data_IF_751168751515
#
_entry.id   IF_751168751515
#
_cell.length_a   1.000
_cell.length_b   1.000
_cell.length_c   1.000
_cell.angle_alpha   90.00
_cell.angle_beta   90.00
_cell.angle_gamma   90.00
#
_symmetry.space_group_name_H-M   'P 1'
#
loop_
_entity.id
_entity.type
_entity.pdbx_description
1 polymer ?
#
# COMPACT_ATOMS: atom_id res chain seq x y z
N UNK A 1 21.33 -19.99 2.53
CA UNK A 1 19.81 -19.86 3.34
C UNK A 1 19.14 -19.52 2.66
N UNK A 2 17.78 -19.52 1.85
CA UNK A 2 16.78 -18.57 1.05
C UNK A 2 16.38 -17.88 1.83
N UNK A 3 15.69 -16.76 1.36
CA UNK A 3 14.91 -15.31 2.47
C UNK A 3 13.89 -15.98 3.05
N UNK A 4 13.01 -16.83 2.63
CA UNK A 4 11.88 -17.49 3.35
C UNK A 4 12.30 -18.19 4.54
N UNK A 5 13.02 -18.97 4.05
CA UNK A 5 13.55 -19.57 5.51
C UNK A 5 14.94 -19.25 6.33
N UNK A 6 15.50 -18.45 5.94
CA UNK A 6 16.12 -16.94 6.54
C UNK A 6 15.49 -16.23 7.73
N UNK A 7 14.41 -16.15 7.21
CA UNK A 7 13.02 -14.62 7.90
C UNK A 7 12.30 -15.41 9.11
N UNK A 8 11.62 -16.66 8.25
CA UNK A 8 10.52 -17.72 9.05
C UNK A 8 11.87 -18.12 10.61
N UNK A 9 13.38 -18.50 10.29
CA UNK A 9 14.19 -18.98 11.19
C UNK A 9 14.89 -17.83 12.08
N UNK A 10 14.66 -16.89 11.75
CA UNK A 10 14.83 -15.50 12.34
C UNK A 10 13.41 -15.09 13.87
N UNK A 11 12.14 -15.33 12.63
CA UNK A 11 10.86 -15.23 13.41
C UNK A 11 10.99 -16.14 14.63
N UNK A 12 11.28 -17.46 14.35
CA UNK A 12 11.48 -18.78 15.58
C UNK A 12 12.27 -18.51 16.64
N UNK A 13 12.83 -17.11 16.40
CA UNK A 13 14.15 -17.02 17.29
C UNK A 13 15.50 -17.64 17.37
N UNK A 14 15.57 -18.74 16.11
CA UNK A 14 16.35 -18.78 15.75
C UNK A 14 17.56 -18.47 14.84
N UNK A 15 18.65 -18.80 15.14
CA UNK A 15 19.84 -18.29 14.33
C UNK A 15 19.89 -18.42 13.19
N UNK A 16 19.96 -17.38 12.09
CA UNK A 16 20.17 -17.56 10.49
C UNK A 16 21.29 -17.54 10.21
N UNK A 17 21.38 -17.94 9.20
CA UNK A 17 22.93 -17.52 7.98
C UNK A 17 23.36 -15.90 7.95
N UNK A 18 21.39 -15.07 7.66
CA UNK A 18 22.66 -13.19 8.53
C UNK A 18 21.31 -13.03 8.95
N UNK A 19 21.30 -12.00 9.15
CA UNK A 19 20.20 -11.22 9.73
C UNK A 19 19.39 -10.62 8.53
N UNK A 20 18.20 -11.00 8.67
CA UNK A 20 17.11 -10.49 7.21
C UNK A 20 16.71 -8.90 7.29
N UNK A 21 17.19 -8.71 5.93
CA UNK A 21 16.74 -6.72 5.89
C UNK A 21 15.27 -6.93 5.45
N UNK A 22 14.79 -5.71 5.90
CA UNK A 22 13.45 -5.11 5.36
C UNK A 22 13.24 -3.89 5.53
N UNK A 23 13.15 -3.08 4.26
CA UNK A 23 12.60 -1.77 3.74
C UNK A 23 11.25 -1.62 3.58
N UNK A 24 10.07 -0.67 3.74
CA UNK A 24 8.67 -0.61 3.88
C UNK A 24 9.06 -0.41 2.37
N UNK A 25 9.54 0.65 2.43
CA UNK A 25 9.41 2.13 0.89
C UNK A 25 10.59 1.93 0.36
N UNK A 26 11.08 2.17 -1.09
CA UNK A 26 11.81 3.04 -1.87
C UNK A 26 11.18 3.68 -2.82
N UNK A 27 12.01 4.96 -2.34
CA UNK A 27 10.95 6.15 -2.83
C UNK A 27 12.03 7.05 -3.88
N UNK A 28 13.31 7.00 -3.82
CA UNK A 28 14.67 7.89 -4.13
C UNK A 28 15.10 7.16 -5.48
N UNK A 29 15.00 7.76 -6.28
CA UNK A 29 14.82 7.43 -8.16
C UNK A 29 16.89 7.11 -8.02
N UNK A 30 17.38 7.72 -7.36
CA UNK A 30 19.26 7.76 -7.33
C UNK A 30 19.54 6.10 -6.97
N UNK A 31 18.95 6.07 -5.79
CA UNK A 31 18.56 4.69 -5.32
C UNK A 31 18.66 3.79 -6.34
N UNK A 32 17.16 3.69 -7.05
CA UNK A 32 16.72 3.07 -7.70
C UNK A 32 17.50 2.57 -9.21
N UNK A 33 18.09 4.15 -9.60
CA UNK A 33 18.84 4.27 -10.54
C UNK A 33 20.32 3.40 -10.46
N UNK A 34 20.82 3.55 -9.57
CA UNK A 34 21.86 2.52 -8.94
C UNK A 34 22.27 1.42 -9.55
N UNK A 35 20.72 0.91 -8.88
CA UNK A 35 20.52 -0.38 -9.50
C UNK A 35 19.72 -0.93 -10.79
N UNK A 36 20.31 0.13 -12.14
CA UNK A 36 19.80 -0.17 -12.97
C UNK A 36 18.42 0.01 -13.21
N UNK A 37 17.63 0.64 -12.52
CA UNK A 37 16.46 0.19 -12.86
C UNK A 37 15.48 2.03 -13.44
N UNK A 38 14.93 1.44 -14.12
CA UNK A 38 14.09 3.28 -14.16
C UNK A 38 12.80 3.40 -13.81
N UNK A 39 12.58 4.61 -12.77
CA UNK A 39 11.34 4.87 -11.80
C UNK A 39 10.68 5.26 -12.96
N UNK A 40 9.28 4.99 -12.99
CA UNK A 40 8.17 5.91 -13.56
C UNK A 40 7.49 6.08 -12.29
N UNK A 41 6.91 6.91 -11.80
CA UNK A 41 6.13 7.03 -11.01
C UNK A 41 4.29 6.45 -11.37
N UNK A 42 3.49 6.52 -10.54
CA UNK A 42 2.18 6.43 -10.93
C UNK A 42 1.31 8.05 -11.56
N UNK A 43 2.14 9.14 -11.16
CA UNK A 43 1.42 10.27 -11.14
C UNK A 43 1.04 10.62 -12.83
N UNK A 44 2.05 10.55 -13.65
CA UNK A 44 1.37 10.78 -14.82
C UNK A 44 0.64 9.65 -15.68
N UNK A 45 0.70 8.81 -15.34
CA UNK A 45 -0.80 7.59 -15.64
C UNK A 45 -2.07 7.89 -15.41
N UNK A 46 -1.69 8.31 -13.80
CA UNK A 46 -3.68 8.91 -12.99
C UNK A 46 -3.83 10.18 -13.52
N UNK A 47 -2.95 11.24 -14.12
CA UNK A 47 -3.44 13.03 -14.19
C UNK A 47 -3.72 12.11 -15.94
N UNK A 48 -3.27 11.29 -17.02
CA UNK A 48 -4.22 10.72 -17.86
C UNK A 48 -5.88 10.57 -17.71
N UNK A 49 -5.95 9.43 -16.75
CA UNK A 49 -7.04 8.80 -16.37
C UNK A 49 -8.20 9.76 -16.07
N UNK A 50 -7.65 10.88 -15.16
CA UNK A 50 -8.15 11.84 -14.24
C UNK A 50 -9.54 12.85 -14.69
N UNK A 51 -8.99 12.53 -16.13
CA UNK A 51 -9.92 13.50 -16.92
C UNK A 51 -10.92 12.53 -17.69
N UNK A 52 -11.13 11.22 -17.49
CA UNK A 52 -11.85 10.25 -18.38
C UNK A 52 -13.39 10.02 -17.56
N UNK A 53 -14.89 9.55 -18.21
CA UNK A 53 -15.83 9.78 -18.03
C UNK A 53 -15.85 8.86 -16.58
N UNK A 54 -15.58 7.46 -17.21
CA UNK A 54 -15.35 6.46 -16.51
C UNK A 54 -14.41 5.91 -15.47
N UNK A 55 -13.77 6.73 -15.19
CA UNK A 55 -12.33 6.72 -14.35
C UNK A 55 -11.87 5.67 -13.10
N UNK A 56 -13.48 5.87 -12.63
CA UNK A 56 -13.34 4.79 -11.06
C UNK A 56 -13.53 3.12 -11.80
N UNK A 57 -14.27 3.36 -12.51
CA UNK A 57 -14.52 1.88 -13.26
C UNK A 57 -13.13 1.39 -13.86
N UNK A 58 -12.35 1.85 -14.92
CA UNK A 58 -11.11 1.87 -15.31
C UNK A 58 -10.05 1.60 -14.10
N UNK A 59 -9.86 2.78 -13.28
CA UNK A 59 -8.88 2.21 -12.23
C UNK A 59 -9.17 1.24 -11.14
N UNK A 60 -10.68 0.94 -11.08
CA UNK A 60 -10.81 -0.27 -10.26
C UNK A 60 -10.30 -1.53 -11.35
N UNK A 61 -10.44 -1.44 -12.55
CA UNK A 61 -10.29 -2.71 -13.22
C UNK A 61 -9.06 -3.24 -13.67
N UNK A 62 -8.65 -2.12 -13.94
CA UNK A 62 -6.79 -2.01 -14.05
C UNK A 62 -6.04 -2.46 -12.88
N UNK A 63 -6.60 -1.83 -11.31
CA UNK A 63 -5.96 -2.44 -10.16
C UNK A 63 -6.50 -4.20 -9.83
N UNK A 64 -7.52 -4.57 -10.31
CA UNK A 64 -8.18 -5.61 -10.37
C UNK A 64 -7.54 -6.95 -11.36
N UNK A 65 -6.26 -6.23 -12.02
CA UNK A 65 -6.26 -7.13 -13.22
C UNK A 65 -4.76 -7.59 -12.52
N UNK A 66 -4.71 -8.56 -12.05
CA UNK A 66 -3.40 -9.61 -12.12
C UNK A 66 -1.93 -9.66 -13.37
N UNK A 67 -2.49 -9.93 -14.31
CA UNK A 67 -1.94 -9.07 -15.46
C UNK A 67 -0.81 -7.69 -15.33
N UNK A 68 -1.88 -7.19 -15.14
CA UNK A 68 -1.15 -5.47 -14.58
C UNK A 68 -0.33 -5.65 -13.63
N UNK A 69 -0.95 -5.72 -12.58
CA UNK A 69 0.21 -5.85 -10.86
C UNK A 69 1.23 -6.85 -11.15
N UNK A 70 1.72 -7.87 -12.08
CA UNK A 70 2.37 -8.85 -12.11
C UNK A 70 4.09 -8.11 -12.49
N UNK A 71 4.20 -7.59 -13.53
CA UNK A 71 4.94 -7.08 -14.10
C UNK A 71 5.80 -5.83 -12.77
N UNK A 72 5.06 -4.70 -12.27
CA UNK A 72 5.58 -4.18 -11.32
C UNK A 72 5.73 -5.00 -10.21
N UNK A 73 4.96 -6.02 -9.41
CA UNK A 73 5.54 -6.51 -8.64
C UNK A 73 7.02 -7.15 -9.28
N UNK A 74 6.82 -7.57 -9.82
CA UNK A 74 8.49 -8.20 -10.27
C UNK A 74 9.53 -7.20 -9.91
N UNK A 75 9.48 -6.17 -11.11
CA UNK A 75 10.54 -5.18 -10.63
C UNK A 75 10.60 -4.95 -9.60
N UNK A 76 9.53 -4.56 -8.42
CA UNK A 76 10.02 -4.56 -7.07
C UNK A 76 10.66 -5.58 -6.44
N UNK A 77 9.83 -6.54 -6.76
CA UNK A 77 10.88 -8.06 -6.01
C UNK A 77 12.61 -8.21 -6.43
N UNK A 78 12.25 -7.90 -8.16
CA UNK A 78 13.88 -7.85 -8.52
C UNK A 78 14.72 -6.51 -8.15
N UNK A 79 14.20 -5.43 -7.94
CA UNK A 79 14.83 -4.47 -7.10
C UNK A 79 15.19 -4.92 -5.55
N UNK A 80 14.37 -5.37 -4.96
CA UNK A 80 14.94 -5.74 -3.48
C UNK A 80 16.00 -6.92 -3.18
N UNK A 81 16.07 -7.82 -4.19
CA UNK A 81 16.75 -9.03 -4.42
C UNK A 81 18.94 -8.40 -4.70
N UNK A 82 18.06 -7.35 -5.80
CA UNK A 82 19.40 -6.38 -5.99
C UNK A 82 20.06 -5.70 -5.11
N UNK A 83 19.57 -5.09 -4.53
CA UNK A 83 19.64 -4.50 -3.23
C UNK A 83 20.20 -5.26 -1.82
N UNK A 84 19.59 -6.31 -1.67
CA UNK A 84 20.18 -7.71 -0.64
C UNK A 84 19.05 -7.47 0.34
N UNK A 85 17.74 -6.97 0.27
CA UNK A 85 16.52 -7.05 0.81
C UNK A 85 15.83 -8.61 0.87
N UNK A 86 15.77 -9.24 1.72
CA UNK A 86 15.38 -10.45 2.13
C UNK A 86 13.63 -10.35 2.14
N UNK A 87 13.15 -9.10 2.47
CA UNK A 87 11.51 -9.30 2.43
C UNK A 87 11.12 -7.89 1.73
N UNK A 88 9.97 -8.58 1.00
CA UNK A 88 9.19 -7.47 -0.18
C UNK A 88 8.15 -7.60 0.43
N UNK A 89 7.32 -6.62 0.58
CA UNK A 89 5.82 -6.17 1.22
C UNK A 89 4.87 -5.84 -0.30
N UNK A 90 3.85 -6.49 -0.26
CA UNK A 90 3.04 -6.54 -1.48
C UNK A 90 1.75 -5.78 -0.16
N UNK A 91 1.26 -4.56 -1.66
CA UNK A 91 0.29 -4.03 -1.79
C UNK A 91 -1.46 -4.80 -1.33
N UNK A 92 -1.95 -4.94 -0.36
CA UNK A 92 -2.94 -5.41 -0.04
C UNK A 92 -4.41 -4.19 0.67
N UNK A 93 -3.53 -3.05 1.09
CA UNK A 93 -4.88 -1.66 1.20
C UNK A 93 -4.27 -0.22 0.86
N UNK A 94 -4.51 0.21 0.67
CA UNK A 94 -4.88 1.95 0.59
C UNK A 94 -4.79 2.13 -1.28
N UNK A 95 -5.67 1.76 -1.72
CA UNK A 95 -6.37 1.33 -2.74
C UNK A 95 -7.07 3.27 -3.35
N UNK A 96 -6.12 4.09 -4.24
CA UNK A 96 -6.92 5.26 -4.55
C UNK A 96 -8.67 4.87 -5.27
N UNK A 97 -9.40 5.57 -4.14
CA UNK A 97 -10.83 5.55 -4.19
C UNK A 97 -11.34 6.63 -5.00
N UNK A 98 -10.99 7.96 -4.89
CA UNK A 98 -11.48 9.11 -5.56
C UNK A 98 -10.06 9.90 -6.37
N UNK A 99 -9.52 10.58 -7.21
CA UNK A 99 -9.29 10.86 -8.02
C UNK A 99 -8.94 12.48 -7.52
N UNK A 100 -8.29 13.04 -7.40
CA UNK A 100 -7.95 14.73 -7.08
C UNK A 100 -6.96 15.67 -7.82
N UNK A 101 -6.99 17.06 -7.50
CA UNK A 101 -5.96 17.57 -8.37
C UNK A 101 -4.45 17.33 -7.86
N UNK A 102 -3.35 16.54 -8.13
CA UNK A 102 -2.22 15.97 -8.16
C UNK A 102 -2.39 15.30 -6.87
N UNK A 103 -3.54 14.43 -6.57
CA UNK A 103 -3.10 13.23 -5.64
C UNK A 103 -4.98 12.12 -5.82
N UNK A 104 -5.00 11.64 -4.68
CA UNK A 104 -6.43 11.04 -4.18
C UNK A 104 -6.66 10.77 -3.08
N UNK A 105 -8.31 10.15 -2.76
CA UNK A 105 -8.25 9.77 -1.54
C UNK A 105 -8.42 8.48 -1.39
N UNK A 106 -7.75 7.80 -0.60
CA UNK A 106 -7.77 6.54 -0.83
C UNK A 106 -8.78 5.74 -0.02
N UNK A 107 -9.23 4.50 -0.27
CA UNK A 107 -9.91 3.43 0.36
C UNK A 107 -10.70 3.70 1.87
N UNK A 108 -9.67 4.36 2.33
CA UNK A 108 -9.72 4.72 4.13
C UNK A 108 -9.67 6.37 3.95
N UNK A 109 -10.27 6.95 3.19
CA UNK A 109 -10.63 8.66 3.35
C UNK A 109 -9.40 9.51 3.06
N UNK A 110 -8.18 8.90 3.15
CA UNK A 110 -6.82 9.59 3.43
C UNK A 110 -6.11 10.35 2.00
N UNK A 111 -6.37 11.65 2.49
CA UNK A 111 -5.67 12.87 1.02
C UNK A 111 -4.42 12.37 0.47
N UNK A 112 -4.20 11.93 -0.17
CA UNK A 112 -2.67 11.73 -0.71
C UNK A 112 -2.16 12.49 -1.68
N UNK A 113 -1.24 13.13 -2.20
CA UNK A 113 -0.50 14.00 -2.94
C UNK A 113 0.39 13.66 -3.36
N UNK A 114 0.72 13.92 -4.72
CA UNK A 114 1.82 13.56 -5.47
C UNK A 114 2.55 14.93 -5.38
N UNK A 115 4.09 14.63 -4.87
CA UNK A 115 4.99 15.41 -4.71
C UNK A 115 6.14 15.14 -4.96
N UNK A 116 6.89 15.89 -5.54
CA UNK A 116 8.08 15.90 -6.95
C UNK A 116 9.54 16.75 -6.31
N UNK A 117 10.09 15.93 -6.24
CA UNK A 117 11.84 16.36 -5.57
C UNK A 117 12.78 16.82 -6.85
N UNK A 118 13.61 17.69 -6.23
CA UNK A 118 14.51 18.25 -7.39
C UNK A 118 14.56 17.20 -8.80
N UNK A 119 15.08 16.25 -8.26
CA UNK A 119 15.99 14.50 -9.14
C UNK A 119 14.45 13.99 -9.91
N UNK A 120 12.68 14.54 -9.65
CA UNK A 120 12.28 13.63 -10.44
C UNK A 120 11.80 12.71 -9.63
N UNK A 121 11.97 12.59 -8.37
CA UNK A 121 11.62 11.33 -7.97
C UNK A 121 10.19 12.28 -6.97
N UNK A 122 9.00 10.95 -7.57
CA UNK A 122 7.83 11.16 -7.47
C UNK A 122 7.57 10.29 -5.70
N UNK A 123 7.00 11.63 -4.70
CA UNK A 123 6.93 10.65 -2.88
C UNK A 123 5.40 11.40 -3.03
N UNK A 124 4.64 10.16 -2.21
CA UNK A 124 2.89 10.24 -2.24
C UNK A 124 2.62 10.80 -0.73
N UNK A 125 2.30 12.00 -0.98
CA UNK A 125 2.72 12.88 1.04
C UNK A 125 1.02 12.85 1.03
N UNK A 126 0.80 12.36 2.27
CA UNK A 126 -0.55 12.98 3.23
C UNK A 126 -0.49 13.83 3.51
N UNK A 127 -1.87 14.59 3.31
CA UNK A 127 -2.20 16.10 3.58
C UNK A 127 -3.16 16.86 4.13
N UNK A 128 -3.96 15.45 4.56
CA UNK A 128 -4.92 15.49 5.72
C UNK A 128 -6.34 14.39 5.34
N UNK A 129 -7.16 14.49 5.61
CA UNK A 129 -8.56 13.82 6.08
C UNK A 129 -9.24 14.14 4.94
N UNK A 130 -10.08 12.78 4.62
CA UNK A 130 -11.78 13.18 4.14
C UNK A 130 -12.54 13.39 5.21
N UNK A 131 -12.92 12.93 6.21
CA UNK A 131 -13.68 13.23 6.95
C UNK A 131 -13.88 14.30 7.42
N UNK A 132 -14.96 15.19 7.36
CA UNK A 132 -14.83 16.30 8.63
C UNK A 132 -15.73 16.14 9.34
N UNK A 133 -16.93 15.00 9.13
CA UNK A 133 -17.37 14.38 10.56
C UNK A 133 -17.72 13.23 11.22
N UNK A 134 -18.30 12.74 11.43
CA UNK A 134 -18.47 11.58 12.10
C UNK A 134 -19.85 10.80 10.74
N UNK A 135 -20.48 11.66 10.26
CA UNK A 135 -21.71 11.07 9.40
C UNK A 135 -21.29 11.02 7.88
N UNK A 136 -19.90 12.27 7.69
CA UNK A 136 -19.29 11.86 6.33
C UNK A 136 -18.59 10.53 6.34
N UNK A 137 -17.93 10.02 7.20
CA UNK A 137 -17.58 8.57 7.54
C UNK A 137 -18.57 7.92 7.74
N UNK A 138 -19.61 7.78 8.20
CA UNK A 138 -20.96 6.69 8.08
C UNK A 138 -21.13 6.36 7.01
N UNK A 139 -21.37 8.06 5.78
CA UNK A 139 -21.68 7.89 4.32
C UNK A 139 -20.57 7.54 3.81
N UNK A 140 -19.72 6.93 4.11
CA UNK A 140 -17.67 6.30 3.64
C UNK A 140 -18.39 4.84 3.25
N UNK A 141 -18.26 4.79 1.79
CA UNK A 141 -18.17 2.68 1.72
C UNK A 141 -16.82 2.36 2.71
N UNK A 142 -17.02 1.25 2.87
CA UNK A 142 -15.70 0.24 3.62
C UNK A 142 -15.27 0.13 2.39
N UNK A 143 -14.06 -0.09 2.88
CA UNK A 143 -13.40 -1.36 1.80
C UNK A 143 -13.86 -2.52 1.91
N UNK A 144 -13.86 -3.27 0.96
CA UNK A 144 -14.44 -4.61 0.28
C UNK A 144 -13.06 -5.31 0.72
N UNK A 145 -13.39 -6.60 2.10
CA UNK A 145 -11.96 -7.25 2.03
C UNK A 145 -11.80 -8.62 1.01
N UNK A 146 -12.88 -8.48 0.61
CA UNK A 146 -12.83 -9.78 -1.23
C UNK A 146 -12.85 -8.99 -2.06
N UNK A 147 -12.38 -8.02 -2.17
CA UNK A 147 -11.85 -7.03 -3.37
C UNK A 147 -10.98 -8.16 -3.98
N UNK A 148 -10.91 -8.73 -5.13
CA UNK A 148 -9.73 -9.30 -5.89
C UNK A 148 -8.63 -8.77 -5.96
N UNK A 149 -7.77 -7.86 -6.18
CA UNK A 149 -6.96 -6.85 -5.92
C UNK A 149 -6.05 -7.52 -4.58
N UNK A 150 -6.38 -7.14 -3.76
CA UNK A 150 -5.88 -7.86 -2.00
C UNK A 150 -5.34 -8.92 -2.40
N UNK A 151 -5.67 -9.97 -3.07
CA UNK A 151 -5.23 -11.19 -3.36
C UNK A 151 -4.34 -10.97 -4.55
N UNK A 152 -4.79 -10.83 -5.51
CA UNK A 152 -3.88 -10.68 -6.81
C UNK A 152 -2.55 -9.73 -6.24
N UNK A 153 -2.43 -8.46 -5.75
CA UNK A 153 -0.92 -7.83 -5.34
C UNK A 153 -0.40 -9.49 -4.50
N UNK A 154 -0.63 -10.09 -3.85
CA UNK A 154 -0.14 -10.85 -3.52
C UNK A 154 0.61 -11.99 -4.11
N UNK A 155 -0.63 -12.68 -4.87
CA UNK A 155 -0.34 -13.66 -5.60
C UNK A 155 1.07 -13.32 -6.38
N UNK A 156 0.94 -12.38 -7.27
CA UNK A 156 1.77 -11.84 -8.39
C UNK A 156 3.70 -11.26 -7.22
N UNK A 157 3.50 -11.19 -6.06
CA UNK A 157 4.30 -11.27 -5.15
C UNK A 157 5.27 -12.73 -5.12
N UNK A 158 4.05 -13.85 -4.60
CA UNK A 158 4.67 -14.86 -4.97
C UNK A 158 4.77 -15.30 -6.08
N UNK A 159 4.61 -15.43 -7.35
CA UNK A 159 5.03 -15.74 -8.50
C UNK A 159 6.50 -14.98 -8.87
N UNK A 160 6.81 -13.38 -8.18
CA UNK A 160 7.74 -12.54 -8.51
C UNK A 160 9.22 -14.04 -7.46
N UNK A 161 8.23 -13.93 -6.32
CA UNK A 161 9.66 -14.94 -5.40
C UNK A 161 9.71 -15.90 -5.87
N UNK A 162 9.02 -16.79 -6.76
CA UNK A 162 9.37 -18.09 -7.32
C UNK A 162 10.33 -17.96 -8.80
N UNK A 163 9.54 -16.70 -9.02
CA UNK A 163 11.26 -16.79 -10.38
C UNK A 163 12.04 -16.03 -9.85
N UNK A 164 12.31 -15.49 -8.88
CA UNK A 164 13.67 -15.16 -8.19
C UNK A 164 14.44 -16.53 -7.67
N UNK A 165 14.08 -17.46 -7.27
CA UNK A 165 14.44 -18.30 -6.12
C UNK A 165 14.70 -18.22 -5.20
N UNK A 166 13.21 -17.31 -4.35
CA UNK A 166 13.47 -17.56 -3.26
C UNK A 166 14.51 -16.51 -2.24
N UNK A 167 15.41 -15.88 -3.65
CA UNK A 167 16.08 -14.99 -2.62
C UNK A 167 15.16 -13.79 -2.47
N UNK A 168 14.41 -13.43 -2.36
CA UNK A 168 13.10 -12.42 -1.65
C UNK A 168 12.48 -13.26 -0.95
N UNK A 169 11.48 -12.96 -0.11
CA UNK A 169 10.13 -13.70 0.65
C UNK A 169 9.23 -12.52 -0.11
N UNK A 170 8.58 -12.68 -0.18
CA UNK A 170 6.86 -12.12 -0.78
C UNK A 170 5.87 -11.97 0.63
N UNK A 171 6.01 -10.66 1.38
CA UNK A 171 4.56 -10.70 2.79
C UNK A 171 3.16 -10.01 2.21
N UNK A 172 1.99 -10.26 3.13
CA UNK A 172 0.81 -9.51 2.79
C UNK A 172 0.96 -8.28 3.38
N UNK A 173 1.26 -6.82 2.90
CA UNK A 173 1.17 -5.87 3.46
C UNK A 173 0.17 -5.59 3.85
N UNK A 174 -0.13 -5.39 5.05
CA UNK A 174 -1.45 -4.65 5.66
C UNK A 174 -1.25 -3.30 6.21
N UNK A 175 -2.33 -2.60 6.78
CA UNK A 175 -1.90 -1.88 7.13
C UNK A 175 -2.03 -1.56 8.88
N UNK A 176 -1.35 -0.36 9.92
CA UNK A 176 -1.85 -0.01 10.95
C UNK A 176 -3.58 0.34 11.26
N UNK A 177 -4.11 0.31 11.83
CA UNK A 177 -5.64 0.40 12.57
C UNK A 177 -5.58 2.02 12.77
N UNK A 178 -4.48 2.01 13.66
CA UNK A 178 -4.96 3.63 13.92
C UNK A 178 -4.37 4.76 12.87
N UNK A 179 -3.38 4.20 12.31
CA UNK A 179 -2.53 4.85 11.30
C UNK A 179 -4.35 5.20 9.87
N UNK A 180 -4.33 4.48 9.73
CA UNK A 180 -5.67 5.11 8.30
C UNK A 180 -6.97 5.66 9.39
N UNK A 181 -6.83 5.12 10.52
CA UNK A 181 -8.36 5.84 11.44
C UNK A 181 -8.02 7.31 11.74
N UNK A 182 -6.60 8.45 12.24
CA UNK A 182 -6.71 9.34 11.88
C UNK A 182 -6.49 10.11 11.17
N UNK A 183 -6.17 9.46 10.13
CA UNK A 183 -5.26 9.54 8.74
C UNK A 183 -6.64 10.27 8.09
N UNK A 184 -7.53 9.41 7.96
CA UNK A 184 -8.68 9.64 7.07
C UNK A 184 -9.62 10.83 7.64
N UNK A 185 -9.47 11.23 9.18
CA UNK A 185 -10.11 12.26 9.52
C UNK A 185 -9.19 13.60 9.92
N UNK A 186 -7.72 13.12 10.16
CA UNK A 186 -7.02 14.02 10.36
C UNK A 186 -6.90 14.15 11.38
N UNK A 187 -5.48 14.77 12.25
CA UNK A 187 -5.66 14.66 13.72
C UNK A 187 -6.74 15.27 14.63
N UNK A 188 -6.45 16.81 14.10
CA UNK A 188 -7.23 17.71 15.36
C UNK A 188 -8.66 16.49 15.50
N UNK A 189 -9.71 16.38 13.92
CA UNK A 189 -10.77 16.10 14.11
C UNK A 189 -10.96 14.53 14.62
N UNK A 190 -9.49 13.53 14.86
CA UNK A 190 -9.67 12.91 15.09
C UNK A 190 -9.60 12.76 16.69
N UNK A 191 -9.08 13.59 17.18
CA UNK A 191 -9.07 13.79 18.65
C UNK A 191 -10.27 14.31 19.38
N UNK A 192 -11.13 14.89 18.81
CA UNK A 192 -12.62 15.11 18.84
C UNK A 192 -13.64 14.19 18.33
N UNK A 193 -13.34 13.07 17.68
CA UNK A 193 -13.90 11.76 17.17
C UNK A 193 -13.47 10.60 18.53
N UNK A 194 -12.42 10.98 19.14
CA UNK A 194 -12.09 9.99 20.46
C UNK A 194 -13.02 10.47 21.83
N UNK A 195 -13.49 11.92 21.85
CA UNK A 195 -14.09 12.18 23.02
C UNK A 195 -15.49 11.66 22.42
N UNK A 196 -16.14 11.00 21.80
CA UNK A 196 -17.57 10.44 20.95
C UNK A 196 -17.45 8.81 21.24
N UNK A 197 -17.10 8.07 22.03
CA UNK A 197 -16.90 6.57 22.28
C UNK A 197 -17.63 5.97 21.78
N UNK A 198 -18.88 6.32 21.60
CA UNK A 198 -19.57 5.74 20.48
C UNK A 198 -19.35 5.62 19.23
N UNK A 199 -19.01 6.77 18.41
CA UNK A 199 -18.69 7.27 17.41
C UNK A 199 -16.89 6.31 17.14
N UNK A 200 -16.02 6.67 17.97
CA UNK A 200 -14.68 5.95 18.41
C UNK A 200 -14.69 5.00 17.93
N UNK A 201 -15.62 3.73 19.23
CA UNK A 201 -15.46 2.57 19.05
C UNK A 201 -15.78 1.77 17.75
N UNK A 202 -17.22 2.38 16.81
CA UNK A 202 -17.56 2.27 15.45
C UNK A 202 -16.55 2.08 14.58
N UNK A 203 -15.72 3.14 14.52
CA UNK A 203 -14.79 3.88 13.32
C UNK A 203 -13.70 2.10 13.54
N UNK A 204 -12.93 2.02 14.97
CA UNK A 204 -12.15 0.97 15.24
C UNK A 204 -12.51 -0.34 14.50
N UNK A 205 -13.49 -0.34 15.22
CA UNK A 205 -14.84 -2.10 15.24
C UNK A 205 -14.60 -2.60 13.54
N UNK A 206 -15.00 -1.00 12.68
CA UNK A 206 -15.15 -1.07 11.37
C UNK A 206 -13.69 -1.37 10.47
N UNK A 207 -12.73 -1.38 10.83
CA UNK A 207 -11.12 -1.26 10.81
C UNK A 207 -10.73 -2.53 11.10
N UNK A 208 -11.08 -3.02 12.42
CA UNK A 208 -10.33 -3.79 12.92
C UNK A 208 -11.58 -5.24 12.33
N UNK A 209 -12.76 -5.25 12.22
CA UNK A 209 -13.44 -6.57 11.25
C UNK A 209 -12.93 -6.38 9.71
N UNK A 210 -12.70 -5.35 9.22
CA UNK A 210 -11.64 -5.24 7.49
C UNK A 210 -10.05 -5.73 7.86
N UNK A 211 -9.56 -5.63 9.08
CA UNK A 211 -8.28 -6.59 9.21
C UNK A 211 -8.37 -7.67 9.30
N UNK A 212 -9.52 -8.30 10.45
CA UNK A 212 -9.22 -9.01 10.55
C UNK A 212 -9.58 -10.38 8.99
N UNK A 213 -11.28 -10.10 8.23
CA UNK A 213 -11.60 -10.33 7.23
C UNK A 213 -10.24 -10.83 6.34
N UNK A 214 -9.49 -10.09 6.34
CA UNK A 214 -7.85 -9.46 5.07
C UNK A 214 -6.93 -10.64 5.45
N UNK A 215 -6.82 -10.82 6.63
CA UNK A 215 -6.27 -12.11 7.24
C UNK A 215 -6.20 -13.19 7.14
N UNK A 216 -7.22 -13.56 7.01
CA UNK A 216 -7.90 -14.99 7.02
C UNK A 216 -8.23 -15.56 5.52
#
# INVERSE_FOLDING_TARGET
MDAPTRVLTTIDHQEPDKVPYFESTFTNNAIATHFGMKSRGLGPFLKLVRFLPFRHAMMHAALSSKRLIAPVMFGIARFYKAAGIDVVPTISVLFPRKLVKNGFIDEFGRHMRFEYYKDGTEVIGYVGGHFSSFEDYESWELPDPAWNIRTNTFQAGLDAQEKLGNQVMAIAGVTGMMEVTWEGFGIERFARLLRRRKAAKKVFDDRGKFSVELVK
#
